data_IF_537916931397
#
_entry.id   IF_537916931397
#
_cell.length_a   1.000
_cell.length_b   1.000
_cell.length_c   1.000
_cell.angle_alpha   90.00
_cell.angle_beta   90.00
_cell.angle_gamma   90.00
#
_symmetry.space_group_name_H-M   'P 1'
#
loop_
_entity.id
_entity.type
_entity.pdbx_description
1 polymer ?
#
# COMPACT_ATOMS: atom_id res chain seq x y z
N UNK A 1 12.08 -1.25 -18.93
CA UNK A 1 10.78 -0.21 -19.09
C UNK A 1 10.92 0.30 -17.73
N UNK A 2 10.87 1.81 -17.78
CA UNK A 2 10.45 3.04 -16.77
C UNK A 2 9.80 1.82 -15.32
N UNK A 3 9.75 1.73 -14.26
CA UNK A 3 8.85 1.23 -13.37
C UNK A 3 7.81 2.29 -12.66
N UNK A 4 8.01 3.42 -12.82
CA UNK A 4 7.44 4.72 -12.27
C UNK A 4 6.45 5.74 -12.69
N UNK A 5 5.90 6.85 -12.59
CA UNK A 5 5.37 7.60 -13.75
C UNK A 5 6.39 8.67 -13.78
N UNK A 6 6.43 9.41 -15.06
CA UNK A 6 6.71 10.72 -15.21
C UNK A 6 6.82 12.13 -13.84
N UNK A 7 7.47 12.96 -13.68
CA UNK A 7 8.98 12.96 -13.95
C UNK A 7 9.53 11.92 -13.48
N UNK A 8 9.40 11.21 -12.99
CA UNK A 8 10.34 10.01 -11.47
C UNK A 8 10.67 8.61 -12.54
N UNK A 9 10.17 8.17 -13.56
CA UNK A 9 9.92 7.26 -14.43
C UNK A 9 11.81 6.74 -14.71
N UNK A 10 12.64 7.14 -14.21
CA UNK A 10 14.13 6.94 -14.11
C UNK A 10 15.13 7.23 -12.84
N UNK A 11 13.84 7.38 -11.67
CA UNK A 11 14.46 7.26 -10.54
C UNK A 11 14.08 6.14 -9.58
N UNK A 12 14.46 5.44 -8.74
CA UNK A 12 14.40 4.68 -7.63
C UNK A 12 13.56 5.73 -6.39
N UNK A 13 12.24 5.12 -5.97
CA UNK A 13 11.77 5.97 -5.07
C UNK A 13 11.87 5.26 -3.77
N UNK A 14 12.61 5.37 -3.28
CA UNK A 14 13.11 4.81 -1.39
C UNK A 14 11.46 4.63 -0.21
N UNK A 15 11.19 3.83 -0.01
CA UNK A 15 10.39 3.95 0.94
C UNK A 15 9.88 4.44 2.31
N UNK A 16 8.85 4.34 2.46
CA UNK A 16 9.11 5.29 3.84
C UNK A 16 9.92 5.33 4.84
N UNK A 17 11.18 5.95 5.47
CA UNK A 17 11.85 6.00 6.66
C UNK A 17 10.66 4.92 8.09
N UNK A 18 9.93 5.75 8.20
CA UNK A 18 9.56 4.94 9.54
C UNK A 18 7.83 4.64 8.79
N UNK A 19 7.20 3.67 8.44
CA UNK A 19 6.40 3.40 7.66
C UNK A 19 5.08 2.93 8.39
N UNK A 20 5.11 2.31 9.77
CA UNK A 20 4.73 2.13 10.72
C UNK A 20 3.72 3.51 11.75
N UNK A 21 4.75 4.36 11.86
CA UNK A 21 4.77 5.28 12.64
C UNK A 21 3.95 6.38 11.54
N UNK A 22 3.99 6.68 10.19
CA UNK A 22 2.85 7.08 9.34
C UNK A 22 1.55 6.66 9.63
N UNK A 23 1.52 5.30 9.90
CA UNK A 23 0.12 4.51 9.55
C UNK A 23 -0.23 4.92 10.64
N UNK A 24 0.39 4.47 11.66
CA UNK A 24 -0.21 5.16 13.05
C UNK A 24 -0.97 6.18 13.27
N UNK A 25 0.42 7.63 12.31
CA UNK A 25 -0.50 8.58 12.39
C UNK A 25 -2.00 9.35 11.80
N UNK A 26 -1.89 8.21 10.52
CA UNK A 26 -2.86 8.13 9.56
C UNK A 26 -4.04 7.89 10.36
N UNK A 27 -4.14 6.31 11.43
CA UNK A 27 -5.23 5.87 12.19
C UNK A 27 -5.89 6.86 13.05
N UNK A 28 -4.16 7.77 13.31
CA UNK A 28 -4.85 8.98 14.44
C UNK A 28 -6.09 10.06 14.00
N UNK A 29 -5.86 10.49 12.67
CA UNK A 29 -6.63 11.55 11.91
C UNK A 29 -7.47 11.35 11.47
N UNK A 30 -7.93 9.50 11.39
CA UNK A 30 -8.93 9.56 10.28
C UNK A 30 -9.94 8.70 11.06
N UNK A 31 -9.44 7.86 11.93
CA UNK A 31 -10.18 6.72 12.64
C UNK A 31 -10.19 5.50 11.99
N UNK A 32 -9.85 5.22 11.05
CA UNK A 32 -9.50 3.93 10.39
C UNK A 32 -8.17 3.15 10.78
N UNK A 33 -8.17 1.99 10.64
CA UNK A 33 -7.05 1.21 10.51
C UNK A 33 -6.14 1.44 9.37
N UNK A 34 -5.03 1.69 9.02
CA UNK A 34 -3.98 2.40 7.87
C UNK A 34 -3.00 0.99 7.93
N UNK A 35 -2.47 1.14 6.53
CA UNK A 35 -1.14 0.07 6.15
C UNK A 35 -0.33 0.78 4.29
N UNK A 36 0.30 0.19 4.09
CA UNK A 36 1.87 0.70 3.60
C UNK A 36 1.48 -0.52 3.11
N UNK A 37 1.42 -1.00 1.29
CA UNK A 37 1.45 -1.94 0.66
C UNK A 37 2.20 -1.91 -0.74
N UNK A 38 3.38 -2.16 -0.64
CA UNK A 38 4.37 -2.51 -2.20
C UNK A 38 3.36 -3.63 -2.58
N UNK A 39 2.74 -3.79 -3.83
CA UNK A 39 2.15 -4.53 -4.36
C UNK A 39 2.76 -4.62 -6.04
N UNK A 40 2.70 -5.73 -6.55
CA UNK A 40 2.88 -5.78 -8.26
C UNK A 40 1.82 -7.04 -8.82
N UNK A 41 2.00 -7.36 -10.03
CA UNK A 41 1.24 -8.22 -10.51
C UNK A 41 1.38 -9.41 -11.19
N UNK A 42 2.62 -9.80 -9.48
CA UNK A 42 3.66 -10.96 -9.74
C UNK A 42 2.54 -11.66 -9.09
N UNK A 43 1.57 -11.59 -8.26
CA UNK A 43 0.80 -12.53 -7.39
C UNK A 43 1.23 -12.47 -5.72
N UNK A 44 2.23 -11.01 -5.84
CA UNK A 44 3.22 -10.93 -4.44
C UNK A 44 2.36 -9.93 -3.91
N UNK A 45 1.59 -9.44 -2.61
CA UNK A 45 1.87 -8.44 -2.06
C UNK A 45 2.38 -8.55 -0.95
N UNK A 46 3.10 -6.91 -0.05
CA UNK A 46 4.03 -6.56 0.79
C UNK A 46 3.26 -5.43 1.90
N UNK A 47 2.80 -5.62 2.95
CA UNK A 47 2.69 -4.92 3.77
C UNK A 47 4.11 -4.48 4.56
N UNK A 48 4.55 -3.18 3.62
CA UNK A 48 5.51 -2.54 4.24
C UNK A 48 5.84 -1.79 5.78
N UNK A 49 4.09 -1.25 6.13
CA UNK A 49 4.36 -0.37 7.65
C UNK A 49 2.45 -0.51 7.18
N UNK A 50 2.33 -0.64 9.37
CA UNK A 50 0.65 -0.98 8.89
C UNK A 50 0.30 -0.12 10.60
N UNK A 51 -0.68 0.68 10.82
CA UNK A 51 -1.02 0.56 12.13
C UNK A 51 -1.37 -0.84 13.06
N UNK A 52 -1.75 -0.30 14.63
CA UNK A 52 -1.87 -1.03 15.45
C UNK A 52 -3.76 -1.60 15.23
N UNK A 53 -4.08 -2.91 15.37
CA UNK A 53 -4.85 -3.40 14.66
C UNK A 53 -5.42 -3.88 13.10
N UNK A 54 -4.33 -3.45 12.47
CA UNK A 54 -4.11 -4.12 10.79
C UNK A 54 -3.68 -5.50 10.95
N UNK A 55 -5.12 -6.67 10.11
CA UNK A 55 -4.32 -8.07 10.34
C UNK A 55 -3.68 -8.10 8.83
N UNK A 56 -2.01 -8.34 9.31
CA UNK A 56 -0.81 -8.02 8.04
C UNK A 56 -1.24 -9.23 7.09
N UNK A 57 -1.39 -10.29 7.55
CA UNK A 57 -1.82 -11.51 6.84
C UNK A 57 -2.84 -11.42 5.59
N UNK A 58 -3.77 -10.79 6.28
CA UNK A 58 -5.15 -10.61 5.23
C UNK A 58 -5.26 -9.56 3.84
N UNK A 59 -4.33 -8.43 4.71
CA UNK A 59 -3.87 -7.47 4.00
C UNK A 59 -3.33 -7.75 2.42
N UNK A 60 -2.12 -8.98 2.68
CA UNK A 60 -1.23 -9.30 1.66
C UNK A 60 -2.04 -10.10 0.68
N UNK A 61 -2.91 -11.23 1.49
CA UNK A 61 -3.79 -12.24 0.76
C UNK A 61 -4.50 -11.35 -0.48
N UNK A 62 -5.59 -10.39 0.18
CA UNK A 62 -6.32 -9.70 -0.59
C UNK A 62 -5.79 -8.98 -1.90
N UNK A 63 -4.87 -8.49 -1.77
CA UNK A 63 -3.72 -7.95 -2.28
C UNK A 63 -2.87 -8.31 -3.15
N UNK A 64 -2.84 -9.52 -3.07
CA UNK A 64 -2.08 -10.49 -3.88
C UNK A 64 -1.77 -10.31 -5.51
N UNK A 65 -3.16 -10.03 -5.64
CA UNK A 65 -3.10 -10.02 -6.88
C UNK A 65 -3.19 -7.94 -7.97
N UNK A 66 -3.19 -7.31 -6.89
CA UNK A 66 -2.96 -5.67 -6.94
C UNK A 66 -4.43 -5.56 -7.75
N UNK A 67 -5.29 -5.62 -6.76
CA UNK A 67 -6.57 -4.95 -7.63
C UNK A 67 -6.42 -3.12 -7.70
N UNK A 68 -5.77 -2.49 -7.32
CA UNK A 68 -5.46 -1.23 -7.66
C UNK A 68 -4.80 -0.80 -8.82
N UNK A 69 -4.14 -2.19 -9.22
CA UNK A 69 -3.65 -1.70 -10.47
C UNK A 69 -2.19 -1.09 -10.79
N UNK A 70 -1.56 -0.41 -11.89
CA UNK A 70 -0.07 0.08 -11.97
C UNK A 70 -0.13 1.50 -12.99
N UNK A 71 0.90 1.84 -12.85
CA UNK A 71 1.16 3.27 -13.68
C UNK A 71 0.14 4.21 -13.66
N UNK A 72 -0.22 4.08 -15.18
CA UNK A 72 -1.42 5.36 -15.06
C UNK A 72 -2.87 4.84 -14.61
N UNK A 73 -2.90 4.11 -13.82
CA UNK A 73 -4.10 4.00 -13.12
C UNK A 73 -4.14 4.46 -11.97
N UNK A 74 -3.31 4.93 -11.59
CA UNK A 74 -3.36 6.30 -10.50
C UNK A 74 -4.32 6.46 -9.26
N UNK A 75 -4.26 5.01 -8.72
CA UNK A 75 -4.87 4.43 -7.57
C UNK A 75 -4.26 4.14 -6.30
N UNK A 76 -3.24 5.29 -5.79
CA UNK A 76 -2.86 5.10 -4.60
C UNK A 76 -3.12 4.89 -3.12
N UNK A 77 -4.77 5.02 -3.03
CA UNK A 77 -4.97 4.72 -2.05
C UNK A 77 -6.19 3.94 -2.21
N UNK A 78 -7.05 3.34 -1.34
CA UNK A 78 -7.79 2.15 -1.41
C UNK A 78 -8.42 2.08 0.15
N UNK A 79 -9.47 1.64 -0.04
CA UNK A 79 -10.48 1.01 0.99
C UNK A 79 -10.92 -0.48 0.66
N UNK A 80 -9.86 -1.25 2.24
CA UNK A 80 -10.15 -2.53 2.37
C UNK A 80 -11.66 -2.46 3.47
N UNK A 81 -12.16 -3.42 3.07
CA UNK A 81 -13.77 -3.83 3.88
C UNK A 81 -14.13 -5.31 3.60
N UNK A 82 -13.44 -5.76 5.09
CA UNK A 82 -14.63 -7.41 5.07
C UNK A 82 -16.33 -7.07 4.99
N UNK A 83 -16.31 -8.52 3.63
CA UNK A 83 -18.04 -8.76 3.97
C UNK A 83 -18.50 -9.13 5.25
N UNK A 84 -19.46 -8.41 5.61
CA UNK A 84 -20.10 -8.79 7.11
C UNK A 84 -21.07 -10.05 6.81
#
# INVERSE_FOLDING_TARGET
>A
MPASMPPYDYYVIPGPENPDGLCEEIKKKTGCEACIVDANDLGIAWVVGKSSGVDKSWVEDVMSDNPAGNEDWQTPIIILRKKP
#
